data_IF_190704571528
#
_entry.id   IF_190704571528
#
_cell.length_a   1.000
_cell.length_b   1.000
_cell.length_c   1.000
_cell.angle_alpha   90.00
_cell.angle_beta   90.00
_cell.angle_gamma   90.00
#
_symmetry.space_group_name_H-M   'P 1'
#
loop_
_entity.id
_entity.type
_entity.pdbx_description
1 polymer ?
#
# COMPACT_ATOMS: atom_id res chain seq x y z
N UNK A 1 15.14 -61.05 11.92
CA UNK A 1 15.41 -59.99 11.23
C UNK A 1 15.94 -58.61 11.61
N UNK A 2 15.59 -58.69 12.74
CA UNK A 2 15.85 -57.33 13.83
C UNK A 2 17.23 -57.79 14.37
N UNK A 3 17.68 -58.51 14.79
CA UNK A 3 18.97 -59.10 15.73
C UNK A 3 20.26 -58.44 14.69
N UNK A 4 19.97 -58.94 13.08
CA UNK A 4 21.03 -58.12 12.07
C UNK A 4 20.69 -57.22 12.13
N UNK A 5 19.66 -56.30 11.92
CA UNK A 5 20.01 -54.98 11.71
C UNK A 5 20.45 -54.31 13.12
N UNK A 6 20.07 -54.59 14.17
CA UNK A 6 20.67 -54.37 15.31
C UNK A 6 22.13 -54.14 14.99
N UNK A 7 22.50 -55.19 14.59
CA UNK A 7 23.84 -55.50 14.39
C UNK A 7 24.72 -54.74 13.53
N UNK A 8 23.77 -54.43 12.39
CA UNK A 8 24.50 -53.49 11.28
C UNK A 8 24.76 -52.57 11.76
N UNK A 9 23.65 -51.48 12.72
CA UNK A 9 23.92 -49.94 13.30
C UNK A 9 24.25 -50.17 14.08
N UNK A 10 24.86 -51.28 15.05
CA UNK A 10 25.69 -51.13 15.65
C UNK A 10 27.02 -50.53 15.44
N UNK A 11 27.82 -51.47 13.98
CA UNK A 11 28.86 -51.54 13.75
C UNK A 11 28.88 -49.70 12.78
N UNK A 12 28.05 -49.28 12.67
CA UNK A 12 27.54 -48.28 12.28
C UNK A 12 28.36 -46.49 13.20
N UNK A 13 28.68 -47.01 14.46
CA UNK A 13 28.70 -46.39 15.25
C UNK A 13 30.20 -46.37 15.66
N UNK A 14 30.90 -45.21 16.31
CA UNK A 14 32.40 -45.37 16.55
C UNK A 14 32.67 -46.24 17.50
N UNK A 15 33.53 -46.77 17.82
CA UNK A 15 33.74 -47.73 18.31
C UNK A 15 34.28 -46.92 20.25
N UNK A 16 33.62 -47.48 21.23
CA UNK A 16 33.52 -47.06 22.43
C UNK A 16 34.12 -47.93 23.21
N UNK A 17 35.32 -47.72 24.59
CA UNK A 17 35.56 -48.52 25.32
C UNK A 17 34.43 -48.85 26.54
N UNK A 18 33.38 -48.10 26.34
CA UNK A 18 32.86 -47.79 27.59
C UNK A 18 31.13 -48.50 27.59
N UNK A 19 30.80 -49.03 26.36
CA UNK A 19 29.70 -49.40 25.64
C UNK A 19 30.29 -50.41 24.90
N UNK A 20 29.49 -51.26 24.41
CA UNK A 20 29.04 -52.68 23.99
C UNK A 20 27.70 -52.01 23.24
N UNK A 21 28.03 -51.61 22.10
CA UNK A 21 27.32 -51.08 21.09
C UNK A 21 25.65 -51.66 20.94
N UNK A 22 25.97 -53.33 20.55
CA UNK A 22 25.27 -54.14 20.23
C UNK A 22 24.17 -54.55 21.17
N UNK A 23 24.52 -54.68 22.38
CA UNK A 23 23.64 -54.80 24.01
C UNK A 23 23.37 -53.57 24.03
N UNK A 24 23.88 -52.44 24.12
CA UNK A 24 23.12 -51.40 24.63
C UNK A 24 22.33 -50.76 23.88
N UNK A 25 22.03 -51.02 22.50
CA UNK A 25 20.90 -50.47 21.42
C UNK A 25 19.56 -51.41 22.23
N UNK A 26 19.82 -52.59 22.54
CA UNK A 26 18.48 -53.46 23.42
C UNK A 26 18.02 -53.18 24.71
N UNK A 27 19.00 -52.36 25.22
CA UNK A 27 18.34 -52.04 26.77
C UNK A 27 18.16 -50.70 26.98
N UNK A 28 18.05 -49.76 25.75
CA UNK A 28 17.99 -48.13 26.29
C UNK A 28 16.29 -48.10 25.91
N UNK A 29 16.04 -47.27 26.82
CA UNK A 29 14.42 -47.28 27.44
C UNK A 29 14.03 -45.38 26.24
N UNK A 30 12.62 -45.72 26.43
CA UNK A 30 11.92 -44.42 26.10
C UNK A 30 12.65 -43.27 27.06
N UNK A 31 13.30 -42.48 26.49
CA UNK A 31 13.66 -41.43 26.51
C UNK A 31 15.19 -41.42 26.55
N UNK A 32 15.78 -42.40 26.58
CA UNK A 32 16.87 -42.73 26.58
C UNK A 32 18.14 -42.32 25.14
N UNK A 33 19.03 -42.48 24.56
CA UNK A 33 19.84 -42.48 22.88
C UNK A 33 21.12 -42.35 23.53
N UNK A 34 21.82 -43.28 22.36
CA UNK A 34 23.07 -42.68 22.30
C UNK A 34 23.78 -41.77 21.23
N UNK A 35 24.69 -41.04 22.09
CA UNK A 35 25.19 -39.71 21.46
C UNK A 35 26.61 -39.18 21.20
N UNK A 36 26.81 -39.11 19.82
CA UNK A 36 28.19 -39.13 19.46
C UNK A 36 28.03 -37.55 19.10
N UNK A 37 29.55 -36.81 19.80
CA UNK A 37 29.85 -35.33 19.12
C UNK A 37 31.22 -35.06 18.65
N UNK A 38 31.65 -34.09 17.98
CA UNK A 38 32.33 -33.59 17.18
C UNK A 38 33.28 -33.18 18.01
N UNK A 39 34.69 -33.65 18.31
CA UNK A 39 35.90 -32.72 18.93
C UNK A 39 36.19 -31.81 17.73
N UNK A 40 36.81 -30.66 18.36
CA UNK A 40 37.26 -29.51 17.79
C UNK A 40 37.89 -29.73 16.19
N UNK A 41 38.27 -31.02 16.25
CA UNK A 41 38.66 -31.31 14.61
C UNK A 41 37.45 -32.13 13.71
N UNK A 42 36.38 -32.08 14.47
CA UNK A 42 35.21 -32.79 13.42
C UNK A 42 35.44 -34.34 13.53
N UNK A 43 35.92 -35.08 14.32
CA UNK A 43 36.28 -35.99 14.18
C UNK A 43 35.01 -36.53 15.42
N UNK A 44 34.14 -37.63 15.26
CA UNK A 44 33.23 -38.14 15.82
C UNK A 44 34.26 -38.65 17.41
N UNK A 45 33.43 -38.67 18.63
CA UNK A 45 34.49 -39.11 19.95
C UNK A 45 33.72 -40.25 20.01
N UNK A 46 33.61 -40.54 21.17
CA UNK A 46 33.60 -41.84 21.62
C UNK A 46 31.40 -42.12 22.00
N UNK A 47 31.06 -43.02 22.32
CA UNK A 47 29.47 -43.31 22.19
C UNK A 47 29.27 -43.09 23.67
N UNK A 48 27.97 -42.19 24.07
CA UNK A 48 27.77 -42.23 25.38
C UNK A 48 25.85 -42.32 25.54
N UNK A 49 25.92 -43.14 26.27
CA UNK A 49 24.53 -43.38 26.50
C UNK A 49 24.04 -42.13 27.45
N UNK A 50 22.95 -41.39 27.03
CA UNK A 50 22.51 -40.07 27.02
C UNK A 50 20.78 -40.45 27.52
N UNK A 51 19.98 -40.16 28.84
CA UNK A 51 19.10 -39.51 29.06
C UNK A 51 18.44 -38.35 28.26
N UNK A 52 17.64 -38.20 27.14
CA UNK A 52 17.08 -36.89 26.77
C UNK A 52 15.81 -36.33 27.25
N UNK A 53 15.70 -34.88 27.85
CA UNK A 53 14.66 -34.34 28.15
C UNK A 53 13.58 -34.17 26.57
N UNK A 54 12.68 -34.17 26.98
CA UNK A 54 11.56 -33.53 25.98
C UNK A 54 11.79 -32.24 26.06
N UNK A 55 11.41 -31.12 24.67
CA UNK A 55 11.14 -30.27 24.41
C UNK A 55 10.54 -29.36 25.40
N UNK A 56 10.16 -28.17 26.22
CA UNK A 56 9.57 -27.62 26.63
C UNK A 56 8.51 -26.87 25.95
N UNK A 57 8.99 -26.70 24.88
CA UNK A 57 7.71 -25.95 23.76
C UNK A 57 7.04 -27.17 23.25
N UNK A 58 5.67 -26.29 22.81
CA UNK A 58 4.80 -27.37 21.84
C UNK A 58 5.61 -27.05 20.24
N UNK A 59 5.50 -28.07 19.48
CA UNK A 59 6.18 -27.90 18.61
C UNK A 59 5.24 -27.66 17.30
N UNK A 60 4.06 -27.64 17.60
CA UNK A 60 2.68 -27.05 17.03
C UNK A 60 2.66 -25.74 16.47
N UNK A 61 1.59 -25.71 15.37
CA UNK A 61 1.10 -24.49 15.21
C UNK A 61 0.70 -23.56 16.27
N UNK A 62 0.55 -22.45 16.24
CA UNK A 62 -0.56 -22.28 17.31
C UNK A 62 -1.86 -21.81 16.32
N UNK A 63 -2.98 -21.68 16.94
CA UNK A 63 -4.50 -21.34 16.68
C UNK A 63 -3.94 -20.06 16.46
N UNK A 64 -5.10 -19.98 15.55
CA UNK A 64 -5.53 -18.80 15.15
C UNK A 64 -6.35 -17.67 16.53
N UNK A 65 -6.72 -18.60 17.69
CA UNK A 65 -7.13 -17.77 18.58
C UNK A 65 -5.86 -17.34 19.45
N UNK A 66 -4.73 -18.06 19.59
CA UNK A 66 -3.95 -17.56 20.09
C UNK A 66 -2.82 -16.59 19.93
N UNK A 67 -2.52 -16.78 18.42
CA UNK A 67 -1.81 -16.12 17.62
C UNK A 67 -2.84 -14.41 18.09
N UNK A 68 -4.08 -14.00 17.92
CA UNK A 68 -4.62 -13.17 17.64
C UNK A 68 -4.79 -12.67 19.35
N UNK A 69 -4.36 -13.82 20.06
CA UNK A 69 -4.45 -13.30 21.94
C UNK A 69 -2.69 -12.37 21.83
N UNK A 70 -1.77 -13.31 21.67
CA UNK A 70 -0.25 -12.78 21.79
C UNK A 70 -0.27 -11.50 20.65
N UNK A 71 -1.23 -11.14 19.33
CA UNK A 71 -1.19 -9.65 18.56
C UNK A 71 -1.91 -9.00 19.61
N UNK A 72 -2.91 -9.05 19.94
CA UNK A 72 -3.13 -7.82 20.77
C UNK A 72 -2.52 -7.70 22.03
N UNK A 73 -1.59 -8.23 23.05
CA UNK A 73 -0.95 -7.89 23.53
C UNK A 73 0.25 -7.06 23.55
N UNK A 74 0.68 -7.21 21.90
CA UNK A 74 2.13 -5.90 21.44
C UNK A 74 1.48 -4.85 21.57
N UNK A 75 2.40 -3.72 22.04
CA UNK A 75 2.29 -2.51 21.76
C UNK A 75 2.51 -2.01 20.25
N UNK A 76 2.79 -2.74 19.37
CA UNK A 76 2.94 -2.18 18.06
C UNK A 76 1.27 -2.27 17.41
N UNK A 77 0.77 -3.10 17.93
CA UNK A 77 -0.86 -3.07 17.43
C UNK A 77 -1.72 -2.38 17.20
N UNK A 78 -1.67 -1.40 17.94
CA UNK A 78 -2.23 0.06 17.93
C UNK A 78 -1.65 0.77 16.23
N UNK A 79 -0.36 0.67 16.24
CA UNK A 79 0.11 1.58 15.07
C UNK A 79 0.24 0.73 14.34
N UNK A 80 0.14 -0.45 13.76
CA UNK A 80 0.21 -1.23 12.33
C UNK A 80 -0.77 -2.50 12.54
N UNK A 81 -1.80 -3.00 13.28
CA UNK A 81 -2.67 -4.20 13.23
C UNK A 81 -3.22 -2.92 12.18
N UNK A 82 -3.54 -1.94 11.55
CA UNK A 82 -4.86 -1.53 11.12
C UNK A 82 -4.38 -1.70 9.01
N UNK A 83 -4.81 -1.82 8.44
CA UNK A 83 -5.01 -2.18 6.87
C UNK A 83 -5.40 -0.17 6.80
N UNK A 84 -4.55 0.31 5.99
CA UNK A 84 -5.59 1.73 5.63
C UNK A 84 -4.93 1.77 3.99
N UNK A 85 -6.68 1.89 3.28
CA UNK A 85 -6.40 2.18 1.89
C UNK A 85 -6.21 3.40 1.22
N UNK A 86 -5.23 3.39 0.94
CA UNK A 86 -5.31 5.29 0.73
C UNK A 86 -5.80 5.53 -0.97
N UNK A 87 -6.49 6.18 -1.03
CA UNK A 87 -7.13 6.67 -2.18
C UNK A 87 -6.00 7.18 -3.31
N UNK A 88 -5.90 6.39 -4.46
CA UNK A 88 -5.07 7.08 -5.38
C UNK A 88 -5.22 8.23 -5.97
N UNK A 89 -4.04 9.06 -6.13
CA UNK A 89 -4.42 10.84 -6.64
C UNK A 89 -4.80 11.14 -8.49
N UNK A 90 -5.00 9.47 -9.24
CA UNK A 90 -5.77 8.94 -10.20
C UNK A 90 -7.37 8.53 -9.79
N UNK A 91 -7.61 8.11 -8.97
CA UNK A 91 -9.06 7.94 -8.03
C UNK A 91 -10.07 9.13 -8.10
N UNK A 92 -8.27 10.13 -7.25
CA UNK A 92 -9.23 11.49 -6.48
C UNK A 92 -9.60 12.20 -8.07
N UNK A 93 -8.96 12.16 -8.92
CA UNK A 93 -8.51 13.19 -10.70
C UNK A 93 -10.16 12.54 -11.28
N UNK A 94 -10.04 11.29 -11.36
CA UNK A 94 -10.99 10.67 -11.96
C UNK A 94 -12.38 11.19 -11.64
N UNK A 95 -12.60 10.88 -10.33
CA UNK A 95 -13.80 11.41 -9.15
C UNK A 95 -14.22 12.81 -9.65
N UNK A 96 -13.49 13.57 -9.72
CA UNK A 96 -13.52 15.02 -9.64
C UNK A 96 -13.90 15.36 -11.35
N UNK A 97 -13.38 14.51 -12.07
CA UNK A 97 -13.74 14.62 -13.77
C UNK A 97 -15.09 13.78 -14.52
N UNK A 98 -15.40 13.04 -13.51
CA UNK A 98 -16.70 12.26 -13.55
C UNK A 98 -18.11 13.67 -12.92
N UNK A 99 -17.44 13.93 -11.63
CA UNK A 99 -18.49 14.89 -11.28
C UNK A 99 -18.51 16.07 -11.89
N UNK A 100 -17.35 16.44 -12.67
CA UNK A 100 -17.79 17.97 -13.45
C UNK A 100 -18.39 17.24 -14.77
N UNK A 101 -18.30 16.39 -15.09
CA UNK A 101 -19.42 15.90 -16.37
C UNK A 101 -20.79 15.80 -15.92
N UNK A 102 -20.76 15.22 -14.46
CA UNK A 102 -22.19 15.13 -14.31
C UNK A 102 -23.09 16.44 -14.02
N UNK A 103 -22.40 17.37 -14.05
CA UNK A 103 -22.76 19.03 -13.70
C UNK A 103 -22.69 20.20 -15.00
N UNK A 104 -22.38 19.43 -16.28
CA UNK A 104 -22.84 20.27 -17.35
C UNK A 104 -23.98 19.46 -17.65
N UNK A 105 -24.67 20.98 -17.45
CA UNK A 105 -26.02 20.33 -17.93
C UNK A 105 -26.09 19.58 -19.45
N UNK A 106 -27.27 18.99 -19.56
CA UNK A 106 -27.43 18.49 -21.20
C UNK A 106 -27.96 19.43 -22.00
N UNK A 107 -27.11 20.62 -22.62
CA UNK A 107 -27.70 21.32 -23.90
C UNK A 107 -28.07 20.56 -24.87
N UNK A 108 -29.07 19.11 -25.28
CA UNK A 108 -29.02 18.99 -26.03
C UNK A 108 -29.77 20.14 -27.63
N UNK A 109 -28.74 19.96 -28.13
CA UNK A 109 -28.73 21.34 -29.38
C UNK A 109 -30.05 20.83 -30.17
N UNK A 110 -30.87 21.28 -29.92
CA UNK A 110 -32.04 20.83 -30.99
C UNK A 110 -31.73 22.51 -31.85
N UNK A 111 -30.56 22.49 -32.72
CA UNK A 111 -30.83 23.56 -32.97
C UNK A 111 -31.15 23.10 -35.00
N UNK A 112 -32.49 23.48 -34.63
CA UNK A 112 -33.13 23.64 -36.35
C UNK A 112 -32.47 24.40 -37.04
N UNK A 113 -32.35 24.22 -38.24
CA UNK A 113 -31.81 25.48 -39.35
C UNK A 113 -33.24 25.64 -39.76
N UNK A 114 -32.92 26.98 -39.28
CA UNK A 114 -33.78 28.33 -39.83
C UNK A 114 -32.94 29.58 -40.47
N UNK A 115 -33.18 29.54 -41.80
CA UNK A 115 -32.41 31.22 -42.04
C UNK A 115 -32.68 32.12 -41.63
N UNK A 116 -31.69 32.68 -41.19
CA UNK A 116 -31.31 33.73 -40.26
C UNK A 116 -31.24 34.55 -41.27
N UNK A 117 -32.47 35.65 -41.65
CA UNK A 117 -32.70 37.00 -42.20
C UNK A 117 -31.46 37.70 -42.43
N UNK A 118 -30.96 38.55 -43.37
CA UNK A 118 -30.48 39.46 -43.78
C UNK A 118 -30.36 40.89 -42.77
N UNK A 119 -30.66 40.98 -42.37
CA UNK A 119 -30.64 41.94 -40.65
C UNK A 119 -29.08 41.29 -39.63
N UNK A 120 -28.61 39.94 -39.76
CA UNK A 120 -27.22 39.55 -39.37
C UNK A 120 -26.48 39.78 -39.67
N UNK A 121 -26.31 39.84 -41.24
CA UNK A 121 -24.83 40.39 -42.12
C UNK A 121 -24.77 42.01 -42.16
N UNK A 122 -25.53 42.77 -41.88
CA UNK A 122 -25.63 43.98 -41.55
C UNK A 122 -25.07 43.78 -40.28
N UNK A 123 -25.84 43.50 -38.97
CA UNK A 123 -25.03 43.57 -37.34
C UNK A 123 -23.53 43.33 -37.84
N UNK A 124 -22.99 41.85 -38.28
CA UNK A 124 -21.88 41.42 -38.01
C UNK A 124 -20.98 42.14 -38.76
N UNK A 125 -20.74 42.84 -39.78
CA UNK A 125 -20.12 43.62 -40.45
C UNK A 125 -19.11 44.52 -39.36
N UNK A 126 -17.66 44.33 -39.51
CA UNK A 126 -16.62 44.76 -38.48
C UNK A 126 -16.91 46.12 -38.16
N UNK A 127 -16.80 46.98 -39.79
CA UNK A 127 -16.62 48.34 -39.72
C UNK A 127 -18.27 48.62 -39.12
N UNK A 128 -19.20 48.60 -39.08
CA UNK A 128 -20.58 48.96 -38.40
C UNK A 128 -20.71 48.96 -36.47
N UNK A 129 -19.93 47.43 -36.79
CA UNK A 129 -19.72 46.93 -34.96
C UNK A 129 -18.31 47.82 -34.17
N UNK A 130 -17.60 48.28 -35.03
CA UNK A 130 -16.71 49.35 -34.49
C UNK A 130 -17.21 50.92 -34.23
N UNK A 131 -17.77 51.14 -35.30
CA UNK A 131 -18.89 52.50 -35.71
C UNK A 131 -19.31 52.66 -34.41
N UNK A 132 -20.21 51.64 -34.21
CA UNK A 132 -21.07 51.94 -32.38
C UNK A 132 -20.87 51.65 -31.46
N UNK A 133 -19.54 50.47 -31.34
CA UNK A 133 -18.49 50.82 -29.98
C UNK A 133 -18.07 52.32 -29.56
N UNK A 134 -17.97 52.96 -31.21
CA UNK A 134 -16.33 54.15 -30.98
C UNK A 134 -17.74 55.24 -30.74
N UNK A 135 -18.82 55.44 -31.20
CA UNK A 135 -20.21 56.25 -30.46
C UNK A 135 -20.72 56.03 -29.54
N UNK A 136 -21.02 54.62 -29.15
CA UNK A 136 -21.25 54.37 -27.64
C UNK A 136 -19.98 55.34 -26.27
N UNK A 137 -19.19 54.66 -26.79
CA UNK A 137 -18.07 55.13 -25.58
C UNK A 137 -17.70 56.32 -25.62
N UNK A 138 -18.12 57.25 -26.91
CA UNK A 138 -17.85 58.85 -26.39
C UNK A 138 -19.52 59.45 -26.32
N UNK A 139 -20.68 59.17 -26.04
CA UNK A 139 -21.74 59.47 -25.31
C UNK A 139 -21.64 59.40 -24.13
N UNK A 140 -20.87 57.84 -23.28
CA UNK A 140 -20.52 57.43 -22.26
C UNK A 140 -20.28 58.07 -21.64
N UNK A 141 -19.01 58.78 -22.44
CA UNK A 141 -17.71 59.66 -21.83
C UNK A 141 -18.48 60.96 -21.83
N UNK A 142 -18.97 61.45 -22.69
CA UNK A 142 -19.58 62.72 -22.64
C UNK A 142 -20.87 62.53 -21.38
N UNK A 143 -21.69 62.18 -21.14
CA UNK A 143 -22.49 62.14 -20.22
C UNK A 143 -21.83 61.50 -18.59
N UNK A 144 -20.51 61.10 -18.60
CA UNK A 144 -19.50 60.93 -17.26
C UNK A 144 -19.10 61.68 -17.25
N UNK A 145 -18.46 62.90 -18.01
CA UNK A 145 -17.36 63.87 -17.66
C UNK A 145 -18.35 64.77 -17.27
N UNK A 146 -19.90 64.97 -17.81
CA UNK A 146 -20.91 65.52 -17.19
C UNK A 146 -21.34 65.84 -15.97
N UNK A 147 -20.97 64.69 -15.20
CA UNK A 147 -21.98 64.03 -13.90
C UNK A 147 -20.79 63.84 -13.08
N UNK A 148 -19.34 64.77 -13.56
CA UNK A 148 -18.22 64.77 -12.42
C UNK A 148 -17.67 63.75 -11.88
N UNK A 149 -17.54 62.52 -12.64
CA UNK A 149 -16.99 61.30 -12.14
C UNK A 149 -15.64 61.13 -12.56
N UNK A 150 -14.51 61.87 -11.74
CA UNK A 150 -13.11 61.53 -12.43
C UNK A 150 -12.61 59.87 -11.79
N UNK A 151 -12.13 59.19 -12.60
CA UNK A 151 -11.65 57.69 -12.17
C UNK A 151 -10.04 58.09 -11.39
N UNK A 152 -9.99 58.40 -10.45
CA UNK A 152 -8.57 58.16 -9.97
C UNK A 152 -7.85 57.22 -9.47
N UNK A 153 -7.41 56.24 -10.54
CA UNK A 153 -6.47 54.81 -10.22
C UNK A 153 -5.65 54.95 -9.03
N UNK A 154 -5.95 54.37 -8.29
CA UNK A 154 -4.96 54.12 -6.74
C UNK A 154 -4.72 53.06 -6.86
N UNK A 155 -3.50 52.53 -7.66
CA UNK A 155 -2.68 51.50 -7.67
C UNK A 155 -2.10 51.17 -6.08
N UNK A 156 -3.01 50.06 -5.43
CA UNK A 156 -2.53 49.00 -4.18
C UNK A 156 -1.54 47.87 -4.71
N UNK A 157 0.08 48.16 -4.24
CA UNK A 157 0.86 46.96 -4.10
C UNK A 157 0.24 45.97 -2.92
N UNK A 158 0.34 44.48 -4.02
CA UNK A 158 0.54 43.39 -3.11
C UNK A 158 1.79 43.48 -2.92
N UNK A 159 2.23 42.99 -1.44
CA UNK A 159 3.53 41.64 -1.29
C UNK A 159 2.27 40.55 -0.56
N UNK A 160 3.64 39.71 -0.84
CA UNK A 160 3.65 38.24 -0.49
C UNK A 160 3.29 38.11 0.91
N UNK A 161 2.49 36.68 0.81
CA UNK A 161 2.36 35.73 1.52
C UNK A 161 1.63 34.50 0.99
#
# INVERSE_FOLDING_TARGET
>A
NDRKAIKQTAENYPLSEYYDTDEIITQLGTGEALVTLLNEKGIPTPLAATMLCPPQSRMDILTTEEINALVRRSRLTDRYNRTIDSKSAYEILTEKLQAAKEAEPEVKTRRQEEEKSTLETIADNAVVKSMMRTAGNMIVRSLLGSLGVSTSTRRKKKSFF
#
